data_IF_393857013325
#
_entry.id   IF_393857013325
#
_cell.length_a   1.000
_cell.length_b   1.000
_cell.length_c   1.000
_cell.angle_alpha   90.00
_cell.angle_beta   90.00
_cell.angle_gamma   90.00
#
_symmetry.space_group_name_H-M   'P 1'
#
loop_
_entity.id
_entity.type
_entity.pdbx_description
1 polymer ?
#
# COMPACT_ATOMS: atom_id res chain seq x y z
N UNK A 1 -50.81 -16.73 1.09
CA UNK A 1 -49.20 -16.47 0.27
C UNK A 1 -49.07 -16.62 1.76
N UNK A 2 -47.89 -17.97 1.07
CA UNK A 2 -47.13 -18.66 2.49
C UNK A 2 -45.73 -17.78 1.90
N UNK A 3 -44.95 -17.33 2.78
CA UNK A 3 -43.87 -16.63 3.31
C UNK A 3 -42.76 -17.75 3.28
N UNK A 4 -41.36 -17.53 2.71
CA UNK A 4 -40.38 -18.42 2.53
C UNK A 4 -39.61 -17.91 3.57
N UNK A 5 -38.85 -19.14 4.36
CA UNK A 5 -38.38 -18.91 5.51
C UNK A 5 -36.57 -19.89 5.42
N UNK A 6 -35.81 -18.79 4.68
CA UNK A 6 -34.48 -19.38 4.44
C UNK A 6 -33.63 -19.48 5.08
N UNK A 7 -32.97 -20.57 5.79
CA UNK A 7 -32.00 -20.95 6.65
C UNK A 7 -30.59 -20.35 6.21
N UNK A 8 -30.07 -19.43 6.80
CA UNK A 8 -28.65 -18.83 6.57
C UNK A 8 -27.59 -20.13 7.31
N UNK A 9 -26.60 -20.81 6.63
CA UNK A 9 -25.48 -21.31 6.26
C UNK A 9 -24.53 -21.03 7.10
N UNK A 10 -23.55 -21.56 8.27
CA UNK A 10 -22.48 -21.23 8.88
C UNK A 10 -21.18 -21.60 7.75
N UNK A 11 -20.63 -20.89 7.51
CA UNK A 11 -19.45 -20.92 6.80
C UNK A 11 -18.57 -20.15 7.47
N UNK A 12 -17.20 -20.33 8.54
CA UNK A 12 -16.32 -21.72 8.42
C UNK A 12 -15.31 -21.05 7.98
N UNK A 13 -14.24 -20.60 9.04
CA UNK A 13 -13.23 -19.42 9.18
C UNK A 13 -12.13 -20.78 8.85
N UNK A 14 -11.03 -20.79 8.19
CA UNK A 14 -10.05 -21.17 7.87
C UNK A 14 -8.79 -20.26 7.03
N UNK A 15 -8.07 -19.90 8.29
CA UNK A 15 -6.90 -19.25 8.18
C UNK A 15 -6.37 -19.23 7.29
N UNK A 16 -4.64 -18.51 6.35
CA UNK A 16 -3.81 -18.58 5.70
C UNK A 16 -3.33 -17.27 5.71
N UNK A 17 -1.81 -17.78 6.15
CA UNK A 17 -0.49 -16.68 5.68
C UNK A 17 0.35 -17.43 4.80
N UNK A 18 -0.18 -16.72 3.78
CA UNK A 18 1.21 -17.32 2.32
C UNK A 18 2.46 -16.52 2.29
N UNK A 19 3.82 -17.14 2.12
CA UNK A 19 4.52 -17.15 1.75
C UNK A 19 5.74 -15.49 1.86
N UNK A 20 6.24 -15.31 2.75
CA UNK A 20 7.52 -14.55 2.87
C UNK A 20 8.77 -15.05 1.83
N UNK A 21 8.94 -14.03 0.87
CA UNK A 21 10.03 -13.57 -0.28
C UNK A 21 10.95 -13.70 -0.11
N UNK A 22 11.84 -13.71 -0.70
CA UNK A 22 13.27 -12.52 -0.96
C UNK A 22 14.54 -12.65 -0.04
N UNK A 23 15.68 -13.50 -0.19
CA UNK A 23 17.03 -12.88 -1.02
C UNK A 23 17.73 -13.81 -0.78
N UNK A 24 18.71 -14.26 -1.97
CA UNK A 24 19.80 -14.59 -2.13
C UNK A 24 20.59 -13.92 -1.95
N UNK A 25 21.88 -14.04 -1.02
CA UNK A 25 23.19 -13.56 -0.37
C UNK A 25 24.41 -13.29 -1.41
N UNK A 26 24.56 -12.75 -2.47
CA UNK A 26 25.47 -13.07 -3.45
C UNK A 26 26.95 -12.07 -2.85
N UNK A 27 27.39 -12.73 -2.11
CA UNK A 27 28.90 -11.51 -1.81
C UNK A 27 30.36 -12.61 -2.92
N UNK A 28 30.13 -11.57 -3.44
CA UNK A 28 31.64 -11.48 -4.92
C UNK A 28 32.84 -10.73 -3.41
N UNK A 29 33.47 -11.63 -3.23
CA UNK A 29 34.52 -11.36 -2.95
C UNK A 29 35.67 -10.82 -4.07
N UNK A 30 36.53 -9.67 -3.61
CA UNK A 30 37.23 -8.85 -4.36
C UNK A 30 38.58 -8.97 -3.95
N UNK A 31 39.53 -10.18 -4.74
CA UNK A 31 40.45 -10.35 -3.88
C UNK A 31 41.50 -10.40 -5.44
N UNK A 32 42.61 -9.29 -5.69
CA UNK A 32 43.71 -9.07 -6.36
C UNK A 32 44.26 -7.95 -6.33
N UNK A 33 45.72 -8.08 -5.77
CA UNK A 33 46.73 -8.00 -6.64
C UNK A 33 47.58 -8.50 -5.81
N UNK A 34 48.29 -9.78 -6.43
CA UNK A 34 49.43 -10.11 -6.97
C UNK A 34 50.55 -10.23 -8.16
N UNK A 35 51.99 -9.14 -7.41
CA UNK A 35 52.66 -8.72 -7.85
C UNK A 35 53.95 -9.78 -8.09
N UNK A 36 53.98 -10.30 -9.51
CA UNK A 36 55.25 -10.78 -9.83
C UNK A 36 55.57 -10.61 -10.66
N UNK A 37 57.25 -10.32 -10.93
CA UNK A 37 58.38 -9.44 -11.59
C UNK A 37 59.28 -10.23 -12.58
N UNK A 38 59.63 -9.27 -13.28
CA UNK A 38 60.57 -9.71 -13.92
C UNK A 38 60.24 -11.27 -15.16
N UNK A 39 60.72 -11.19 -16.47
CA UNK A 39 62.02 -11.11 -16.84
C UNK A 39 62.09 -10.72 -18.24
N UNK A 40 63.38 -9.81 -18.46
CA UNK A 40 63.72 -8.85 -20.20
C UNK A 40 63.47 -10.27 -21.30
N UNK A 41 63.09 -9.92 -22.38
CA UNK A 41 63.24 -10.75 -23.38
C UNK A 41 63.13 -9.23 -24.85
N UNK A 42 64.12 -9.18 -24.88
CA UNK A 42 64.60 -8.40 -26.31
C UNK A 42 64.26 -9.39 -27.75
N UNK A 43 62.98 -8.77 -28.13
CA UNK A 43 62.88 -8.85 -29.54
C UNK A 43 62.63 -8.01 -29.82
N UNK A 44 63.18 -7.26 -30.55
CA UNK A 44 63.07 -5.95 -32.10
C UNK A 44 62.13 -6.36 -32.97
N UNK A 45 61.07 -6.99 -33.20
CA UNK A 45 60.45 -6.81 -34.14
C UNK A 45 60.05 -5.20 -35.04
N UNK A 46 60.68 -5.13 -36.15
CA UNK A 46 60.24 -3.97 -36.89
C UNK A 46 58.91 -3.95 -37.07
N UNK A 47 57.97 -3.54 -36.65
CA UNK A 47 56.87 -3.86 -36.80
C UNK A 47 56.17 -2.19 -37.21
N UNK A 48 56.19 -1.58 -38.62
CA UNK A 48 55.80 -0.75 -39.21
C UNK A 48 54.49 -0.27 -38.45
N UNK A 49 54.43 0.88 -37.90
CA UNK A 49 53.40 1.82 -37.22
C UNK A 49 52.81 2.31 -38.26
N UNK A 50 51.63 1.51 -38.87
CA UNK A 50 50.38 1.92 -39.38
C UNK A 50 49.56 2.42 -38.15
N UNK A 51 50.17 4.25 -38.15
CA UNK A 51 49.22 5.07 -37.76
C UNK A 51 47.36 4.65 -38.38
N UNK A 52 46.59 3.91 -37.74
CA UNK A 52 45.20 3.55 -38.19
C UNK A 52 44.26 4.82 -38.00
N UNK A 53 43.87 5.50 -39.62
CA UNK A 53 43.72 6.37 -39.81
C UNK A 53 42.33 6.41 -39.39
N UNK A 54 41.82 7.85 -38.50
CA UNK A 54 40.66 7.25 -38.15
C UNK A 54 39.25 7.47 -38.81
N UNK A 55 39.03 6.22 -38.33
CA UNK A 55 37.60 5.30 -38.96
C UNK A 55 36.14 6.41 -39.88
N UNK A 56 37.21 6.80 -41.15
CA UNK A 56 36.08 7.47 -41.97
C UNK A 56 34.62 7.14 -42.13
N UNK A 57 34.18 7.81 -41.20
CA UNK A 57 32.60 7.06 -41.49
C UNK A 57 32.07 6.82 -42.83
N UNK A 58 31.34 6.18 -43.56
CA UNK A 58 31.39 5.84 -44.34
C UNK A 58 29.72 6.13 -44.55
N UNK A 59 29.67 6.53 -46.16
CA UNK A 59 28.49 7.06 -46.33
C UNK A 59 26.98 6.25 -45.66
N UNK A 60 26.98 5.55 -45.54
CA UNK A 60 25.89 4.44 -44.94
C UNK A 60 25.94 4.76 -43.29
N UNK A 61 27.09 4.94 -42.54
CA UNK A 61 27.01 5.06 -41.06
C UNK A 61 26.18 6.53 -40.90
N UNK A 62 26.27 7.72 -42.08
CA UNK A 62 25.73 8.77 -41.76
C UNK A 62 24.31 9.15 -42.08
N UNK A 63 23.79 8.02 -42.77
CA UNK A 63 22.39 7.55 -43.64
C UNK A 63 21.65 7.15 -41.77
N UNK A 64 22.33 5.66 -41.78
CA UNK A 64 21.84 5.44 -40.19
C UNK A 64 21.68 6.36 -39.04
N UNK A 65 22.98 6.78 -38.78
CA UNK A 65 22.51 8.57 -37.89
C UNK A 65 21.56 9.06 -37.99
N UNK A 66 21.15 9.63 -39.31
CA UNK A 66 19.55 10.51 -39.82
C UNK A 66 18.89 9.79 -39.65
N UNK A 67 18.55 8.57 -40.11
CA UNK A 67 17.45 7.56 -40.27
C UNK A 67 16.95 7.41 -38.28
N UNK A 68 17.89 7.21 -37.85
CA UNK A 68 18.09 7.04 -36.21
C UNK A 68 17.12 8.40 -35.82
N UNK A 69 17.69 9.57 -35.97
CA UNK A 69 17.41 10.84 -35.50
C UNK A 69 15.71 10.97 -35.59
N UNK A 70 15.17 10.88 -37.26
CA UNK A 70 13.87 10.95 -37.90
C UNK A 70 12.91 9.77 -37.10
N UNK A 71 13.68 9.04 -36.93
CA UNK A 71 12.93 7.79 -35.86
C UNK A 71 12.83 8.15 -34.63
N UNK A 72 13.37 8.53 -33.69
CA UNK A 72 13.61 9.18 -32.76
C UNK A 72 12.81 10.28 -32.19
N UNK A 73 12.96 11.23 -33.70
CA UNK A 73 11.92 12.94 -33.50
C UNK A 73 10.45 12.27 -33.70
N UNK A 74 10.28 11.16 -34.49
CA UNK A 74 8.37 10.88 -34.66
C UNK A 74 7.82 10.22 -33.67
N UNK A 75 9.17 9.02 -32.77
CA UNK A 75 8.32 8.25 -31.52
C UNK A 75 8.37 9.10 -30.58
N UNK A 76 9.29 9.78 -30.23
CA UNK A 76 9.42 10.68 -28.78
C UNK A 76 7.99 10.83 -28.02
N UNK A 77 7.71 12.19 -29.21
CA UNK A 77 6.57 12.64 -29.02
C UNK A 77 5.24 11.79 -28.71
N UNK A 78 5.00 11.03 -29.11
CA UNK A 78 3.62 10.03 -29.40
C UNK A 78 4.04 9.12 -28.20
N UNK A 79 5.27 8.99 -27.62
CA UNK A 79 4.95 8.26 -26.58
C UNK A 79 5.09 9.12 -25.33
N UNK A 80 5.42 10.10 -25.24
CA UNK A 80 5.69 11.33 -24.16
C UNK A 80 3.66 11.79 -24.29
N UNK A 81 3.24 12.18 -25.14
CA UNK A 81 1.84 12.16 -25.15
C UNK A 81 0.94 11.07 -24.65
N UNK A 82 1.55 9.96 -24.85
CA UNK A 82 0.86 8.48 -24.40
C UNK A 82 1.02 8.65 -22.94
N UNK A 83 2.30 8.70 -22.38
CA UNK A 83 2.75 8.84 -20.86
C UNK A 83 1.70 10.17 -19.83
N UNK A 84 1.74 10.99 -20.77
CA UNK A 84 1.50 12.71 -20.20
C UNK A 84 -0.26 12.01 -20.04
N UNK A 85 -1.31 11.12 -21.10
CA UNK A 85 -2.29 10.38 -20.76
C UNK A 85 -2.73 10.02 -19.66
N UNK A 86 -1.83 9.00 -19.21
CA UNK A 86 -1.65 8.19 -18.70
C UNK A 86 -1.40 8.68 -16.99
N UNK A 87 -0.47 9.26 -16.74
CA UNK A 87 -0.54 10.20 -15.56
C UNK A 87 -1.48 11.16 -15.67
N UNK A 88 -1.90 11.92 -15.98
CA UNK A 88 -2.93 12.89 -16.24
C UNK A 88 -4.18 11.68 -15.81
N UNK A 89 -4.93 10.67 -16.24
CA UNK A 89 -5.81 9.70 -15.69
C UNK A 89 -5.14 9.18 -14.34
N UNK A 90 -3.84 8.75 -14.06
CA UNK A 90 -3.82 8.50 -12.80
C UNK A 90 -4.00 9.73 -11.26
N UNK A 91 -3.49 10.59 -11.93
CA UNK A 91 -3.42 11.84 -10.95
C UNK A 91 -4.75 12.06 -10.54
N UNK A 92 -5.73 12.16 -11.73
CA UNK A 92 -7.02 12.15 -11.56
C UNK A 92 -8.04 11.24 -10.36
N UNK A 93 -7.37 10.20 -11.11
CA UNK A 93 -7.76 8.34 -9.58
C UNK A 93 -7.30 8.97 -8.27
N UNK A 94 -5.71 9.28 -8.12
CA UNK A 94 -5.51 9.62 -6.87
C UNK A 94 -6.25 10.96 -6.06
N UNK A 95 -6.94 11.82 -6.82
CA UNK A 95 -7.07 12.71 -6.57
C UNK A 95 -8.91 12.21 -6.25
N UNK A 96 -9.30 11.51 -6.87
CA UNK A 96 -11.21 10.92 -6.75
C UNK A 96 -10.52 10.06 -5.38
N UNK A 97 -9.86 9.11 -4.99
CA UNK A 97 -9.40 8.44 -3.67
C UNK A 97 -9.67 9.32 -2.86
N UNK A 98 -8.35 10.54 -2.84
CA UNK A 98 -8.05 11.48 -1.98
C UNK A 98 -9.72 11.71 -1.35
N UNK A 99 -9.97 12.43 -2.36
CA UNK A 99 -11.74 13.09 -1.64
C UNK A 99 -12.42 12.40 -1.00
N UNK A 100 -12.45 10.92 -1.56
CA UNK A 100 -13.54 9.89 -0.16
C UNK A 100 -13.10 9.35 0.49
N UNK A 101 -11.77 9.05 0.78
CA UNK A 101 -10.83 8.73 1.94
C UNK A 101 -11.21 9.90 3.09
N UNK A 102 -11.24 11.28 2.58
CA UNK A 102 -11.59 12.41 3.70
C UNK A 102 -13.01 12.18 4.05
N UNK A 103 -14.06 12.17 3.21
CA UNK A 103 -15.12 12.12 3.38
C UNK A 103 -15.85 10.73 4.31
N UNK A 104 -14.73 9.85 4.04
CA UNK A 104 -14.94 8.75 4.99
C UNK A 104 -14.45 8.69 6.12
N UNK A 105 -13.18 9.26 6.30
CA UNK A 105 -12.59 9.85 7.90
C UNK A 105 -13.71 10.92 8.64
N UNK A 106 -14.23 11.82 7.67
CA UNK A 106 -15.28 12.80 8.60
C UNK A 106 -16.50 11.93 8.97
N UNK A 107 -17.17 10.88 8.29
CA UNK A 107 -18.38 9.98 8.66
C UNK A 107 -17.68 8.96 9.53
N UNK A 108 -16.46 8.47 10.06
CA UNK A 108 -16.17 7.82 10.63
C UNK A 108 -15.63 8.94 11.94
N UNK A 109 -15.52 9.94 12.10
CA UNK A 109 -15.88 10.96 13.16
C UNK A 109 -16.90 11.21 14.30
N UNK A 110 -18.04 11.45 13.02
CA UNK A 110 -19.19 11.23 13.35
C UNK A 110 -20.01 10.41 14.09
N UNK A 111 -19.40 9.23 13.80
CA UNK A 111 -19.94 8.01 14.19
C UNK A 111 -19.22 7.74 15.10
N UNK A 112 -18.41 7.80 15.85
CA UNK A 112 -17.25 7.98 17.24
C UNK A 112 -18.09 9.16 17.83
N UNK A 113 -18.41 10.29 17.87
CA UNK A 113 -18.83 11.13 18.66
C UNK A 113 -20.23 10.34 18.80
N UNK A 114 -21.07 10.10 18.47
CA UNK A 114 -22.54 9.27 18.34
C UNK A 114 -22.39 8.14 18.97
N UNK A 115 -21.24 7.37 19.09
CA UNK A 115 -21.05 6.03 20.10
C UNK A 115 -20.75 7.04 21.46
N UNK A 116 -19.82 7.38 21.17
CA UNK A 116 -19.41 8.02 22.55
C UNK A 116 -20.49 9.01 23.48
N UNK A 117 -21.76 9.37 22.77
CA UNK A 117 -23.09 10.10 23.11
C UNK A 117 -23.97 8.87 23.77
N UNK A 118 -23.94 7.99 22.88
CA UNK A 118 -25.01 6.78 23.23
C UNK A 118 -24.65 5.67 24.65
N UNK A 119 -23.34 5.69 24.76
CA UNK A 119 -22.30 5.49 25.82
C UNK A 119 -22.56 5.97 26.82
N UNK A 120 -22.98 7.29 26.93
CA UNK A 120 -23.16 8.08 28.24
C UNK A 120 -24.18 8.14 28.56
N UNK A 121 -25.26 8.18 27.39
CA UNK A 121 -26.88 8.38 27.67
C UNK A 121 -26.88 6.71 28.61
N UNK A 122 -26.16 5.72 28.28
CA UNK A 122 -26.35 4.42 28.44
C UNK A 122 -25.96 4.43 30.15
N UNK A 123 -24.98 5.15 30.27
CA UNK A 123 -24.18 4.76 31.82
C UNK A 123 -25.43 5.72 32.31
N UNK A 124 -25.70 6.82 32.16
CA UNK A 124 -27.00 7.42 32.90
C UNK A 124 -27.88 7.15 33.09
N UNK A 125 -28.65 6.12 32.16
CA UNK A 125 -29.64 5.61 32.21
C UNK A 125 -29.79 4.58 33.10
N UNK A 126 -28.62 3.86 33.14
CA UNK A 126 -28.08 2.52 33.87
C UNK A 126 -28.37 3.24 35.76
N UNK A 127 -27.14 4.12 35.66
CA UNK A 127 -27.27 4.81 37.17
C UNK A 127 -28.59 5.08 37.38
N UNK A 128 -29.78 5.57 36.91
CA UNK A 128 -31.29 5.89 37.16
C UNK A 128 -31.80 4.43 37.44
N UNK A 129 -31.88 3.56 36.43
CA UNK A 129 -32.23 2.38 36.84
C UNK A 129 -31.62 1.78 37.98
N UNK A 130 -30.40 1.32 38.65
CA UNK A 130 -30.07 1.11 39.36
C UNK A 130 -30.81 2.07 41.17
N UNK A 131 -31.14 3.21 41.00
CA UNK A 131 -31.33 4.17 41.71
C UNK A 131 -32.93 3.65 42.25
N UNK A 132 -33.39 3.24 41.04
CA UNK A 132 -34.85 3.16 41.01
C UNK A 132 -35.30 1.94 41.51
N UNK A 133 -34.31 0.76 41.15
CA UNK A 133 -34.61 -0.54 41.99
C UNK A 133 -34.25 -0.21 43.35
N UNK A 134 -33.12 0.89 44.40
CA UNK A 134 -33.13 0.33 45.30
C UNK A 134 -33.85 1.31 46.13
N UNK A 135 -34.64 2.43 45.04
CA UNK A 135 -35.79 2.98 46.06
C UNK A 135 -37.63 2.03 45.96
N UNK A 136 -37.44 1.03 45.34
CA UNK A 136 -39.01 -0.13 45.24
C UNK A 136 -38.42 -0.98 46.10
N UNK A 137 -36.89 -1.50 46.46
CA UNK A 137 -36.98 -2.39 47.41
C UNK A 137 -37.07 -1.92 48.89
N UNK A 138 -36.71 -0.85 49.32
CA UNK A 138 -37.28 0.14 50.66
C UNK A 138 -38.18 0.44 50.27
N UNK A 139 -38.91 0.43 49.94
CA UNK A 139 -40.44 0.61 49.47
C UNK A 139 -41.28 -0.57 49.82
N UNK A 140 -40.69 -1.65 49.38
CA UNK A 140 -41.44 -3.22 49.26
C UNK A 140 -40.81 -3.55 50.92
N UNK A 141 -39.65 -3.31 51.48
CA UNK A 141 -39.71 -3.33 52.76
C UNK A 141 -39.92 -2.90 54.03
N UNK A 142 -40.61 -1.36 53.40
CA UNK A 142 -41.26 -0.90 54.65
C UNK A 142 -42.64 -1.09 54.26
N UNK A 143 -43.35 -2.14 53.36
CA UNK A 143 -45.07 -2.01 52.62
C UNK A 143 -44.84 -3.75 54.15
N UNK A 144 -44.39 -4.41 53.92
CA UNK A 144 -43.95 -5.57 54.46
C UNK A 144 -44.22 -5.15 55.92
N UNK A 145 -43.22 -4.27 56.50
CA UNK A 145 -42.90 -4.13 58.08
C UNK A 145 -44.46 -3.50 58.97
N UNK A 146 -45.26 -2.66 57.87
CA UNK A 146 -46.83 -2.06 57.74
C UNK A 146 -47.65 -3.23 58.44
N UNK A 147 -47.46 -4.50 56.95
CA UNK A 147 -48.66 -5.33 56.93
C UNK A 147 -47.81 -6.49 58.62
N UNK A 148 -46.80 -6.19 58.60
CA UNK A 148 -46.60 -6.94 59.72
C UNK A 148 -46.84 -6.53 61.35
N UNK A 149 -46.95 -5.27 60.89
CA UNK A 149 -47.42 -4.62 62.37
C UNK A 149 -48.89 -4.52 62.45
N UNK A 150 -49.94 -4.59 61.84
CA UNK A 150 -51.11 -4.51 61.39
C UNK A 150 -51.71 -5.79 61.73
N UNK A 151 -51.01 -6.87 61.43
CA UNK A 151 -51.72 -8.32 62.41
C UNK A 151 -51.48 -8.40 63.56
#
# INVERSE_FOLDING_TARGET
MAGDSLRHKKKGENAAPSSATSSPDNKRKKDGPSASRAMADVSRVCHTQVTPSPPQSTPTDLNIKQIATEVANLINPTIEAALDKAINRIQTDIQGLAAKLTSQSDNIAEMEERVSSLEDNASSSNNKLFYLEKKIKELENKNEDLENRSR
#
